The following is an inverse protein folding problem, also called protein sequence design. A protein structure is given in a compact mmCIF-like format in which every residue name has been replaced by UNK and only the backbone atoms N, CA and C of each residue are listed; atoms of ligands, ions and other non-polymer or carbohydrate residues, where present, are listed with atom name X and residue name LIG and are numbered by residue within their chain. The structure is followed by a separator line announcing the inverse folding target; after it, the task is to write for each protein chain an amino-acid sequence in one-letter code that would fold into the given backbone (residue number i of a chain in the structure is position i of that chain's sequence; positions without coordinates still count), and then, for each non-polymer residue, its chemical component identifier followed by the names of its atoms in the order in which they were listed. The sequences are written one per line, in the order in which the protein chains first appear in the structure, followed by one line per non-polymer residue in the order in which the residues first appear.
data_IF_738308482623
#
_entry.id   IF_738308482623
#
_cell.length_a   1.000
_cell.length_b   1.000
_cell.length_c   1.000
_cell.angle_alpha   90.00
_cell.angle_beta   90.00
_cell.angle_gamma   90.00
#
_symmetry.space_group_name_H-M   'P 1'
#
loop_
_entity.id
_entity.type
_entity.pdbx_description
1 polymer ?
#
# COMPACT_ATOMS: atom_id res chain seq x y z
N UNK A 1 -6.83 -21.00 -23.15
CA UNK A 1 -6.82 -22.16 -22.13
C UNK A 1 -8.06 -21.65 -21.87
N UNK A 2 -9.64 -22.84 -22.35
CA UNK A 2 -10.29 -22.49 -22.01
C UNK A 2 -10.55 -23.40 -20.55
N UNK A 3 -11.67 -22.43 -19.45
CA UNK A 3 -11.45 -23.63 -18.36
C UNK A 3 -13.12 -24.11 -18.57
N UNK A 4 -13.77 -25.59 -18.82
CA UNK A 4 -14.75 -26.12 -19.08
C UNK A 4 -15.63 -26.27 -17.30
N UNK A 5 -16.70 -25.47 -17.20
CA UNK A 5 -17.46 -25.14 -15.96
C UNK A 5 -18.31 -26.47 -16.57
N UNK A 6 -18.44 -27.20 -15.24
CA UNK A 6 -19.79 -28.16 -14.98
C UNK A 6 -20.43 -27.68 -13.71
N UNK A 7 -21.54 -27.67 -14.43
CA UNK A 7 -22.41 -27.72 -12.63
C UNK A 7 -22.57 -28.90 -11.99
N UNK A 8 -22.48 -28.98 -11.02
CA UNK A 8 -22.54 -29.79 -10.38
C UNK A 8 -24.09 -29.95 -9.92
N UNK A 9 -24.73 -30.99 -10.19
CA UNK A 9 -26.45 -31.21 -9.81
C UNK A 9 -25.90 -32.06 -8.06
N UNK A 10 -26.08 -30.79 -7.40
CA UNK A 10 -26.30 -30.93 -6.26
C UNK A 10 -27.14 -29.63 -5.40
N UNK A 11 -27.58 -30.20 -4.19
CA UNK A 11 -28.68 -28.95 -3.45
C UNK A 11 -28.23 -28.07 -3.41
N UNK A 12 -28.67 -26.57 -3.82
CA UNK A 12 -28.24 -25.21 -4.21
C UNK A 12 -26.94 -24.90 -2.77
N UNK A 13 -26.07 -25.57 -3.15
CA UNK A 13 -25.73 -24.10 -2.32
C UNK A 13 -25.17 -22.37 -2.35
N UNK A 14 -25.89 -21.82 -1.00
CA UNK A 14 -26.33 -20.74 -1.02
C UNK A 14 -25.38 -20.09 -1.89
N UNK A 15 -25.74 -19.38 -2.63
CA UNK A 15 -24.87 -18.56 -3.38
C UNK A 15 -23.95 -17.76 -2.82
N UNK A 16 -22.54 -17.77 -3.51
CA UNK A 16 -21.32 -16.94 -2.47
C UNK A 16 -21.90 -15.50 -2.21
N UNK A 17 -22.01 -14.63 -0.96
CA UNK A 17 -21.75 -13.34 -0.27
C UNK A 17 -21.23 -12.36 -1.00
N UNK A 18 -21.18 -11.21 -0.93
CA UNK A 18 -20.15 -10.41 -1.12
C UNK A 18 -18.93 -10.76 -0.41
N UNK A 19 -19.89 -10.55 1.47
CA UNK A 19 -18.81 -10.73 2.36
C UNK A 19 -17.76 -12.11 1.86
N UNK A 20 -18.23 -13.61 1.27
CA UNK A 20 -17.49 -14.48 0.95
C UNK A 20 -16.90 -14.18 -0.56
N UNK A 21 -17.23 -13.22 -1.14
CA UNK A 21 -16.38 -12.64 -2.49
C UNK A 21 -14.91 -11.44 -2.01
N UNK A 22 -15.70 -10.85 -0.66
CA UNK A 22 -14.52 -10.22 -0.24
C UNK A 22 -13.32 -11.00 0.45
N UNK A 23 -14.01 -11.93 1.19
CA UNK A 23 -12.68 -12.63 1.89
C UNK A 23 -11.87 -13.30 1.10
N UNK A 24 -12.33 -14.10 -0.06
CA UNK A 24 -11.43 -15.20 -1.35
C UNK A 24 -10.89 -14.48 -1.83
N UNK A 25 -11.69 -13.08 -2.29
CA UNK A 25 -10.45 -12.16 -3.43
C UNK A 25 -10.41 -10.94 -3.24
N UNK A 26 -10.50 -10.35 -1.80
CA UNK A 26 -10.21 -8.51 -1.72
C UNK A 26 -8.87 -9.26 -0.23
N UNK A 27 -9.61 -9.43 0.43
CA UNK A 27 -8.90 -9.74 1.84
C UNK A 27 -7.51 -10.17 1.77
N UNK A 28 -6.77 -11.42 0.90
CA UNK A 28 -5.42 -11.62 1.13
C UNK A 28 -4.75 -10.52 0.84
N UNK A 29 -5.40 -9.52 -0.34
CA UNK A 29 -4.39 -8.67 -1.02
C UNK A 29 -4.49 -7.15 -0.24
N UNK A 30 -5.57 -7.12 0.58
CA UNK A 30 -6.03 -5.54 1.01
C UNK A 30 -5.13 -4.79 1.75
N UNK A 31 -4.18 -5.53 2.50
CA UNK A 31 -3.20 -4.40 2.84
C UNK A 31 -2.02 -3.95 1.91
N UNK A 32 -2.02 -4.85 0.55
CA UNK A 32 -1.19 -3.72 -0.07
C UNK A 32 -1.86 -3.11 -0.83
N UNK A 33 -3.15 -3.00 -0.84
CA UNK A 33 -4.40 -2.16 -1.93
C UNK A 33 -4.02 -1.12 -0.89
N UNK A 34 -4.19 -0.95 0.15
CA UNK A 34 -4.03 -0.18 1.48
C UNK A 34 -2.91 0.75 1.12
N UNK A 35 -1.80 0.21 1.27
CA UNK A 35 -0.56 0.56 0.96
C UNK A 35 -0.46 1.63 -0.08
N UNK A 36 -0.45 0.91 -1.54
CA UNK A 36 -0.67 1.85 -2.41
C UNK A 36 -1.63 2.90 -2.62
N UNK A 37 -2.94 2.76 -2.09
CA UNK A 37 -3.54 4.02 -2.24
C UNK A 37 -2.98 5.05 -0.95
N UNK A 38 -2.02 4.55 -0.07
CA UNK A 38 -1.61 5.77 0.97
C UNK A 38 -0.81 6.53 -0.01
N UNK A 39 0.47 5.23 -0.69
CA UNK A 39 1.31 5.88 -1.53
C UNK A 39 0.83 7.19 -2.71
N UNK A 40 0.04 7.07 -3.43
CA UNK A 40 -0.70 7.31 -3.93
C UNK A 40 -1.44 9.06 -3.76
N UNK A 41 -1.53 8.62 -2.62
CA UNK A 41 -2.56 9.60 -1.49
C UNK A 41 -1.20 10.74 -1.47
N UNK A 42 -0.11 10.62 -0.98
CA UNK A 42 1.01 11.40 -0.55
C UNK A 42 1.41 11.74 -2.02
N UNK A 43 1.45 10.94 -2.98
CA UNK A 43 2.09 11.58 -4.65
C UNK A 43 1.50 12.56 -5.03
N UNK A 44 -0.01 12.56 -4.70
CA UNK A 44 -1.46 13.36 -5.09
C UNK A 44 -1.04 15.04 -4.43
N UNK A 45 -0.46 14.50 -2.88
CA UNK A 45 -0.20 15.68 -2.29
C UNK A 45 0.64 16.55 -2.26
N UNK A 46 1.81 15.64 -2.79
CA UNK A 46 3.05 16.78 -3.46
C UNK A 46 2.71 17.57 -4.76
N UNK A 47 1.71 16.86 -5.62
CA UNK A 47 1.30 17.78 -6.86
C UNK A 47 0.64 19.19 -5.92
N UNK A 48 -0.41 19.13 -5.34
CA UNK A 48 -0.82 20.21 -4.64
C UNK A 48 0.33 21.11 -4.00
N UNK A 49 1.13 20.99 -3.54
CA UNK A 49 1.91 21.68 -2.76
C UNK A 49 2.80 22.53 -3.43
N UNK A 50 3.13 21.99 -4.78
CA UNK A 50 4.03 22.50 -6.02
C UNK A 50 2.80 23.41 -6.98
N UNK A 51 2.00 23.11 -7.07
CA UNK A 51 1.25 23.79 -8.32
C UNK A 51 -0.38 23.73 -8.31
N UNK A 52 -0.75 23.62 -6.90
CA UNK A 52 -2.18 23.53 -6.81
C UNK A 52 -3.07 22.66 -7.00
N UNK A 53 -4.30 22.65 -6.74
CA UNK A 53 -5.06 21.87 -6.91
C UNK A 53 -5.80 21.44 -8.47
N UNK A 54 -5.43 22.44 -9.36
CA UNK A 54 -5.54 22.11 -10.32
C UNK A 54 -4.00 21.69 -11.53
N UNK A 55 -2.95 21.88 -10.85
CA UNK A 55 -2.24 20.73 -11.11
C UNK A 55 -2.72 19.22 -10.91
N UNK A 56 -3.23 18.65 -9.54
CA UNK A 56 -4.07 17.73 -8.97
C UNK A 56 -5.23 17.24 -10.35
N UNK A 57 -5.89 18.06 -10.57
CA UNK A 57 -6.62 17.65 -11.24
C UNK A 57 -6.63 16.99 -12.89
N UNK A 58 -5.88 17.85 -13.47
CA UNK A 58 -4.91 17.56 -14.48
C UNK A 58 -4.79 16.14 -14.84
N UNK A 59 -3.79 15.32 -13.51
CA UNK A 59 -3.84 14.27 -13.54
C UNK A 59 -4.91 13.10 -13.82
N UNK A 60 -6.28 13.63 -13.00
CA UNK A 60 -7.61 12.68 -13.05
C UNK A 60 -7.85 12.81 -14.71
N UNK A 61 -7.00 12.92 -15.47
CA UNK A 61 -7.20 12.37 -17.28
C UNK A 61 -8.39 13.61 -17.51
N UNK A 62 -8.63 13.50 -18.89
CA UNK A 62 -9.52 14.10 -20.29
C UNK A 62 -10.80 14.52 -19.63
N UNK A 63 -11.59 13.43 -18.98
CA UNK A 63 -12.84 13.19 -18.64
C UNK A 63 -13.05 13.91 -17.05
N UNK A 64 -12.13 14.37 -16.83
CA UNK A 64 -12.17 15.50 -15.63
C UNK A 64 -11.66 16.82 -15.90
N UNK A 65 -12.66 17.78 -15.76
CA UNK A 65 -12.06 18.97 -16.13
C UNK A 65 -12.11 20.78 -14.86
N UNK A 66 -11.27 21.04 -14.55
CA UNK A 66 -11.58 22.14 -13.63
C UNK A 66 -11.76 23.33 -14.24
N UNK A 67 -12.58 24.03 -13.43
CA UNK A 67 -12.69 25.46 -14.26
C UNK A 67 -12.63 26.41 -12.62
N UNK A 68 -11.67 26.78 -12.32
CA UNK A 68 -11.50 27.67 -11.44
C UNK A 68 -12.03 27.67 -9.92
N UNK A 69 -13.26 26.57 -9.32
CA UNK A 69 -14.04 26.68 -8.68
C UNK A 69 -15.07 25.31 -8.80
N UNK A 70 -15.83 25.37 -10.30
CA UNK A 70 -16.30 23.44 -10.76
C UNK A 70 -15.52 22.75 -10.99
N UNK A 71 -15.81 21.53 -10.48
CA UNK A 71 -14.90 20.57 -10.94
C UNK A 71 -16.21 19.33 -11.73
N UNK A 72 -15.80 19.24 -12.71
CA UNK A 72 -16.60 18.53 -13.81
C UNK A 72 -16.22 17.59 -14.25
N UNK A 73 -17.10 16.05 -14.15
CA UNK A 73 -17.21 15.20 -14.40
C UNK A 73 -17.95 14.26 -15.62
N UNK A 74 -17.08 14.67 -16.24
CA UNK A 74 -18.09 13.70 -17.75
C UNK A 74 -18.28 12.44 -18.15
N UNK A 75 -18.42 11.35 -16.82
CA UNK A 75 -18.41 10.24 -16.56
C UNK A 75 -19.63 10.44 -15.18
N UNK A 76 -20.90 10.42 -15.59
CA UNK A 76 -21.71 10.95 -14.32
C UNK A 76 -23.16 11.01 -15.07
N UNK A 77 -23.92 10.84 -14.17
CA UNK A 77 -25.46 11.64 -14.13
C UNK A 77 -25.11 13.11 -14.35
N UNK A 78 -26.38 14.15 -15.22
CA UNK A 78 -26.10 15.08 -15.04
C UNK A 78 -26.49 15.80 -13.39
N UNK A 79 -25.78 16.20 -12.96
CA UNK A 79 -26.59 16.79 -12.02
C UNK A 79 -25.15 17.82 -10.94
N UNK A 80 -25.65 18.49 -10.49
CA UNK A 80 -25.46 20.14 -9.98
C UNK A 80 -24.89 19.78 -8.38
N UNK A 81 -23.98 19.47 -7.94
CA UNK A 81 -23.45 19.46 -6.26
C UNK A 81 -22.59 20.37 -6.16
N UNK A 82 -23.39 20.82 -4.99
CA UNK A 82 -22.70 22.21 -3.49
C UNK A 82 -21.95 21.68 -2.95
N UNK A 83 -21.24 21.41 -2.22
CA UNK A 83 -20.26 21.51 -1.46
C UNK A 83 -19.69 22.11 -0.23
N UNK A 84 -21.26 23.31 0.22
CA UNK A 84 -21.30 23.79 0.82
C UNK A 84 -20.10 24.75 2.08
N UNK A 85 -18.76 24.66 1.53
CA UNK A 85 -17.85 24.70 2.60
C UNK A 85 -17.07 24.21 2.90
N UNK A 86 -17.74 22.44 2.94
CA UNK A 86 -17.54 21.47 3.65
C UNK A 86 -16.11 21.00 2.89
N UNK A 87 -15.54 21.10 1.62
CA UNK A 87 -14.03 20.70 1.25
C UNK A 87 -14.95 19.83 0.72
N UNK A 88 -13.53 19.04 -0.32
CA UNK A 88 -13.68 17.74 -1.20
C UNK A 88 -12.34 16.92 -0.61
N UNK A 89 -12.73 15.41 0.04
CA UNK A 89 -11.77 14.81 0.16
C UNK A 89 -11.53 13.88 -1.16
N UNK A 90 -9.97 13.68 -1.70
CA UNK A 90 -9.53 12.98 -2.56
C UNK A 90 -9.24 11.64 -2.23
N UNK A 91 -9.61 10.34 -2.78
CA UNK A 91 -9.30 8.91 -2.09
C UNK A 91 -9.11 8.62 -3.23
N UNK A 92 -7.63 7.86 -3.74
CA UNK A 92 -7.25 6.98 -4.76
C UNK A 92 -8.13 5.49 -4.91
N UNK A 93 -8.26 4.57 -6.11
CA UNK A 93 -8.99 3.39 -5.90
C UNK A 93 -8.57 2.85 -7.02
N UNK A 94 -7.62 1.75 -6.90
CA UNK A 94 -7.26 0.70 -8.04
C UNK A 94 -8.61 0.17 -8.50
N UNK A 95 -10.49 -0.18 -8.48
CA UNK A 95 -11.11 0.07 -8.94
C UNK A 95 -12.00 0.28 -9.50
N UNK A 96 -11.42 1.75 -10.15
CA UNK A 96 -12.48 2.29 -10.84
C UNK A 96 -11.77 2.27 -12.18
N UNK A 97 -11.18 1.21 -13.01
CA UNK A 97 -10.47 0.71 -14.03
C UNK A 97 -11.26 1.69 -15.50
N UNK A 98 -12.63 1.84 -15.19
CA UNK A 98 -13.29 2.51 -16.67
C UNK A 98 -13.61 3.85 -16.52
N UNK A 99 -13.12 4.40 -15.38
CA UNK A 99 -13.98 5.25 -14.89
C UNK A 99 -13.19 6.55 -14.11
N UNK A 100 -12.67 7.74 -14.42
CA UNK A 100 -11.81 8.34 -14.11
C UNK A 100 -12.06 8.90 -12.58
N UNK A 101 -13.20 9.20 -12.29
CA UNK A 101 -13.50 9.37 -10.85
C UNK A 101 -14.57 8.74 -10.56
N UNK A 102 -15.11 9.04 -9.35
CA UNK A 102 -16.85 8.99 -8.89
C UNK A 102 -17.03 9.83 -7.63
N UNK A 103 -18.07 10.95 -7.43
CA UNK A 103 -18.50 11.07 -6.20
C UNK A 103 -18.94 10.26 -5.56
N UNK A 104 -19.00 10.79 -4.31
CA UNK A 104 -19.82 9.39 -2.61
C UNK A 104 -19.89 10.86 -1.45
N UNK A 105 -21.63 11.02 -1.97
CA UNK A 105 -22.13 11.63 -0.52
C UNK A 105 -22.84 10.30 0.16
N UNK A 106 -21.91 11.09 1.90
CA UNK A 106 -22.93 10.53 2.55
C UNK A 106 -23.57 10.77 3.29
N UNK A 107 -25.06 11.11 3.58
CA UNK A 107 -25.96 11.59 4.24
C UNK A 107 -25.66 11.99 5.35
N UNK A 108 -25.27 11.30 6.51
CA UNK A 108 -24.57 11.47 7.45
C UNK A 108 -23.02 12.12 7.27
N UNK A 109 -22.33 12.36 6.51
CA UNK A 109 -21.60 12.89 6.57
C UNK A 109 -21.00 14.53 5.95
N UNK A 110 -21.41 15.79 6.46
CA UNK A 110 -21.35 16.86 5.28
C UNK A 110 -20.64 16.84 3.93
N UNK A 111 -19.23 16.60 4.27
CA UNK A 111 -17.82 16.51 3.44
C UNK A 111 -18.00 14.88 2.00
N UNK A 112 -18.00 15.85 1.17
CA UNK A 112 -18.15 14.60 -0.23
C UNK A 112 -16.80 14.46 -0.73
N UNK A 113 -16.56 12.66 -0.84
CA UNK A 113 -15.41 12.62 -1.38
C UNK A 113 -15.69 11.97 -2.95
N UNK A 114 -14.62 12.54 -3.44
CA UNK A 114 -13.99 12.32 -4.58
C UNK A 114 -13.02 11.26 -4.84
N UNK A 115 -13.83 9.63 -5.07
CA UNK A 115 -12.85 9.11 -5.27
C UNK A 115 -12.45 8.42 -6.89
N UNK A 116 -11.33 8.72 -7.20
CA UNK A 116 -10.60 8.92 -8.76
C UNK A 116 -9.71 7.79 -8.75
N UNK A 117 -9.76 7.51 -9.96
CA UNK A 117 -9.13 6.27 -10.48
C UNK A 117 -7.13 6.33 -10.76
N UNK A 118 -6.85 5.26 -9.95
CA UNK A 118 -5.38 5.27 -9.60
C UNK A 118 -5.34 3.58 -10.18
N UNK A 119 -4.76 2.89 -11.25
CA UNK A 119 -5.08 1.65 -11.25
C UNK A 119 -3.22 1.30 -11.51
N UNK A 120 -2.39 0.38 -10.62
CA UNK A 120 -1.19 0.11 -10.60
C UNK A 120 -0.81 0.28 -12.09
N UNK A 121 0.65 0.46 -12.85
CA UNK A 121 1.20 0.18 -13.71
C UNK A 121 1.08 -1.20 -13.66
N UNK A 122 1.77 -1.75 -15.39
CA UNK A 122 1.96 -3.26 -15.69
C UNK A 122 2.87 -3.62 -14.38
N UNK A 123 3.52 -2.92 -13.92
CA UNK A 123 4.98 -3.53 -13.08
C UNK A 123 4.32 -3.69 -11.56
N UNK A 124 3.92 -2.29 -10.39
CA UNK A 124 3.00 -2.19 -10.13
C UNK A 124 1.86 -3.75 -9.35
N UNK A 125 1.11 -4.01 -10.63
CA UNK A 125 0.01 -4.84 -10.66
C UNK A 125 0.22 -6.28 -10.38
N UNK A 126 1.86 -6.36 -10.61
CA UNK A 126 1.95 -7.72 -10.14
C UNK A 126 2.80 -7.86 -9.03
N UNK A 127 2.99 -6.76 -8.71
CA UNK A 127 3.04 -6.75 -7.15
C UNK A 127 1.70 -6.50 -6.25
N UNK A 128 1.27 -5.79 -6.78
CA UNK A 128 -0.41 -5.45 -5.90
C UNK A 128 -1.12 -7.02 -6.22
N UNK A 129 -1.04 -7.78 -7.13
CA UNK A 129 -1.71 -8.66 -7.40
C UNK A 129 -1.70 -10.14 -7.36
N UNK A 130 -0.31 -9.92 -7.69
CA UNK A 130 1.03 -11.73 -7.12
C UNK A 130 0.56 -11.71 -5.89
N UNK A 131 -0.19 -13.45 -5.80
CA UNK A 131 0.34 -14.40 -4.64
C UNK A 131 2.19 -14.53 -4.55
N UNK A 132 2.94 -13.94 -5.61
CA UNK A 132 4.19 -14.03 -5.13
C UNK A 132 4.83 -12.86 -4.14
N UNK A 133 3.81 -12.45 -3.15
CA UNK A 133 4.59 -11.94 -2.06
C UNK A 133 5.15 -13.36 -1.88
N UNK A 134 6.51 -13.63 -1.88
CA UNK A 134 7.42 -14.60 -1.27
C UNK A 134 6.40 -16.02 -0.44
N UNK A 135 6.26 -16.94 -0.99
CA UNK A 135 5.76 -18.06 -0.37
C UNK A 135 5.86 -17.98 0.79
N UNK A 136 4.87 -17.43 1.92
CA UNK A 136 5.21 -17.12 3.26
C UNK A 136 6.40 -18.67 4.14
N UNK A 137 6.29 -19.49 3.17
CA UNK A 137 7.03 -20.73 3.56
C UNK A 137 8.67 -20.38 2.93
N UNK A 138 8.84 -19.86 1.73
CA UNK A 138 10.11 -19.74 1.55
C UNK A 138 11.08 -19.11 2.21
N UNK A 139 10.53 -17.49 2.90
CA UNK A 139 11.91 -17.27 4.11
C UNK A 139 12.11 -18.24 4.82
N UNK A 140 10.48 -18.83 5.39
CA UNK A 140 10.79 -20.21 6.29
C UNK A 140 11.75 -21.29 6.09
N UNK A 141 12.00 -21.75 4.87
CA UNK A 141 12.40 -22.35 4.06
C UNK A 141 14.35 -22.33 3.97
N UNK A 142 14.57 -20.62 3.50
CA UNK A 142 16.07 -20.31 3.88
C UNK A 142 16.28 -19.97 5.35
N UNK A 143 15.82 -19.10 6.38
CA UNK A 143 16.06 -18.83 7.38
C UNK A 143 15.17 -19.66 8.67
N UNK A 144 14.16 -20.46 8.13
CA UNK A 144 13.61 -20.96 9.50
C UNK A 144 12.48 -20.23 9.67
N UNK A 145 11.82 -21.27 10.14
CA UNK A 145 10.48 -20.85 10.09
C UNK A 145 10.40 -19.98 11.44
N UNK A 146 11.06 -20.09 12.67
CA UNK A 146 10.67 -19.44 13.60
C UNK A 146 11.05 -17.76 13.45
N UNK A 147 12.32 -17.55 12.51
CA UNK A 147 13.33 -16.47 12.31
C UNK A 147 12.51 -15.83 11.37
N UNK A 148 11.93 -16.47 10.59
CA UNK A 148 10.91 -15.69 9.49
C UNK A 148 10.07 -15.27 9.75
N UNK A 149 8.90 -15.87 10.96
CA UNK A 149 7.73 -15.25 11.66
C UNK A 149 8.66 -13.71 12.87
N UNK A 150 9.66 -14.41 13.50
CA UNK A 150 9.68 -13.18 14.11
C UNK A 150 10.57 -12.20 13.87
N UNK A 151 11.37 -11.99 12.32
CA UNK A 151 11.60 -10.83 11.44
C UNK A 151 10.08 -10.39 10.96
N UNK A 152 8.94 -10.65 10.17
CA UNK A 152 7.60 -10.36 10.29
C UNK A 152 7.37 -9.36 11.41
N UNK A 153 7.06 -10.08 12.48
CA UNK A 153 6.47 -9.37 13.81
C UNK A 153 7.42 -8.04 14.10
N UNK A 154 8.73 -8.19 13.58
CA UNK A 154 9.36 -7.25 14.23
C UNK A 154 9.27 -5.75 12.66
N UNK A 155 8.18 -5.94 11.79
CA UNK A 155 8.18 -4.84 11.01
C UNK A 155 7.53 -3.95 12.28
N UNK A 156 6.72 -4.54 13.43
CA UNK A 156 6.66 -3.24 14.31
C UNK A 156 7.44 -2.95 15.40
N UNK A 157 7.85 -2.68 15.76
CA UNK A 157 9.54 -2.26 16.84
C UNK A 157 8.68 -2.81 17.78
N UNK A 158 8.87 -4.13 18.70
CA UNK A 158 8.79 -4.37 19.93
C UNK A 158 10.02 -5.15 21.04
N UNK A 159 9.35 -5.42 22.23
CA UNK A 159 10.21 -5.75 22.80
C UNK A 159 10.44 -7.54 23.29
N UNK A 160 11.63 -8.21 23.40
CA UNK A 160 11.92 -9.83 23.41
C UNK A 160 10.31 -10.11 24.40
N UNK A 161 10.01 -9.30 25.10
CA UNK A 161 8.76 -10.06 25.87
C UNK A 161 7.69 -10.16 24.74
N UNK A 162 7.37 -9.29 24.19
CA UNK A 162 6.01 -8.88 23.37
C UNK A 162 6.12 -10.16 22.25
N UNK A 163 7.64 -9.71 21.96
CA UNK A 163 7.84 -11.14 20.17
C UNK A 163 7.70 -12.09 20.66
N UNK A 164 7.92 -12.79 22.32
CA UNK A 164 7.53 -14.16 22.85
C UNK A 164 6.27 -14.59 22.71
N UNK A 165 5.11 -13.45 23.17
CA UNK A 165 4.02 -12.99 23.63
C UNK A 165 3.46 -13.85 21.96
N UNK A 166 3.53 -13.24 21.06
CA UNK A 166 3.33 -13.04 20.00
C UNK A 166 3.32 -14.13 18.70
N UNK A 167 4.83 -14.65 19.36
CA UNK A 167 4.96 -15.81 18.81
C UNK A 167 4.88 -17.22 18.98
N UNK A 168 4.51 -17.32 20.78
CA UNK A 168 3.98 -18.31 21.25
C UNK A 168 5.32 -19.14 21.98
N UNK A 169 6.29 -18.70 22.21
CA UNK A 169 7.53 -19.11 22.25
C UNK A 169 8.25 -18.54 23.64
N UNK A 170 9.16 -19.30 24.20
CA UNK A 170 10.21 -18.80 24.92
C UNK A 170 10.79 -17.42 25.05
N UNK A 171 10.65 -16.75 25.68
CA UNK A 171 11.95 -15.62 25.80
C UNK A 171 13.10 -15.75 25.50
N UNK A 172 13.59 -17.33 26.31
CA UNK A 172 15.33 -17.67 25.66
C UNK A 172 15.18 -17.77 24.34
N UNK A 173 14.12 -18.68 23.76
CA UNK A 173 14.17 -19.16 22.52
C UNK A 173 14.22 -17.75 21.34
N UNK A 174 13.42 -16.81 21.61
CA UNK A 174 13.25 -15.47 21.21
C UNK A 174 14.51 -14.80 21.39
N UNK A 175 15.22 -14.37 22.54
CA UNK A 175 16.63 -14.20 22.74
C UNK A 175 17.67 -14.92 21.65
N UNK A 176 17.64 -16.19 21.55
CA UNK A 176 18.57 -16.44 20.62
C UNK A 176 17.90 -16.18 19.09
N UNK A 177 16.92 -16.43 18.69
CA UNK A 177 16.84 -15.92 17.20
C UNK A 177 16.46 -14.80 16.84
N UNK A 178 16.53 -13.05 17.56
CA UNK A 178 17.09 -12.40 17.83
C UNK A 178 18.71 -11.97 17.11
N UNK A 179 19.05 -12.51 18.24
CA UNK A 179 20.44 -12.69 18.13
C UNK A 179 21.39 -12.97 16.93
N UNK A 180 20.69 -14.19 16.87
CA UNK A 180 21.37 -14.53 15.02
C UNK A 180 20.63 -13.84 13.62
N UNK A 181 19.43 -12.68 14.49
CA UNK A 181 18.63 -12.25 13.13
C UNK A 181 20.13 -10.52 13.32
N UNK A 182 20.39 -10.84 14.30
CA UNK A 182 20.85 -9.18 14.71
C UNK A 182 22.21 -9.53 13.98
N UNK A 183 23.39 -10.39 14.18
CA UNK A 183 24.15 -10.71 13.72
C UNK A 183 24.19 -10.98 12.08
N UNK A 184 22.95 -11.56 11.67
CA UNK A 184 23.27 -11.44 9.83
C UNK A 184 22.21 -10.04 9.59
N UNK A 185 22.75 -8.82 10.26
CA UNK A 185 22.17 -7.35 10.10
C UNK A 185 20.71 -7.53 9.91
N UNK A 186 19.64 -8.19 9.63
CA UNK A 186 18.18 -8.21 9.86
C UNK A 186 17.82 -7.12 10.47
N UNK A 187 17.95 -7.14 11.83
CA UNK A 187 17.37 -6.67 12.95
C UNK A 187 18.37 -5.93 13.72
N UNK A 188 18.02 -4.87 14.09
CA UNK A 188 19.12 -3.80 14.69
C UNK A 188 17.57 -3.66 16.16
N UNK A 189 19.42 -3.55 17.24
CA UNK A 189 18.47 -3.14 19.09
C UNK A 189 18.72 -2.21 19.43
N UNK A 190 17.86 -1.31 19.98
CA UNK A 190 17.86 -0.48 20.91
C UNK A 190 17.12 -0.44 22.41
N UNK A 191 18.48 0.13 23.40
CA UNK A 191 17.80 0.07 24.89
C UNK A 191 16.85 1.32 24.90
N UNK A 192 15.74 1.28 25.77
CA UNK A 192 15.49 2.82 25.80
C UNK A 192 14.40 2.18 26.72
N UNK A 193 15.45 3.09 27.88
CA UNK A 193 15.29 3.06 29.27
C UNK A 193 15.66 1.47 29.58
N UNK A 194 15.02 1.03 30.37
CA UNK A 194 15.07 -0.80 31.22
C UNK A 194 14.53 -1.61 30.41
N UNK A 195 14.46 -1.13 28.93
CA UNK A 195 13.75 -2.08 27.80
C UNK A 195 14.44 -2.32 26.65
N UNK A 196 15.08 -3.57 25.95
CA UNK A 196 15.50 -3.70 24.80
C UNK A 196 14.14 -3.58 23.57
N UNK A 197 14.17 -3.05 22.87
CA UNK A 197 13.26 -2.89 21.97
C UNK A 197 14.48 -3.05 20.53
N UNK A 198 13.69 -4.03 19.91
CA UNK A 198 14.30 -4.36 18.13
C UNK A 198 13.21 -3.95 17.14
N UNK A 199 14.14 -3.84 16.30
CA UNK A 199 13.78 -3.26 14.81
C UNK A 199 13.97 -3.59 13.36
N UNK A 200 13.23 -4.27 12.97
CA UNK A 200 14.04 -4.31 11.51
C UNK A 200 14.68 -3.76 10.30
N UNK A 201 15.74 -4.06 10.25
CA UNK A 201 17.04 -3.21 9.09
C UNK A 201 15.81 -2.81 7.87
N UNK A 202 16.67 -2.47 7.17
CA UNK A 202 16.24 -1.81 5.41
C UNK A 202 16.63 -3.20 4.87
N UNK A 203 17.86 -3.91 4.99
CA UNK A 203 17.40 -5.67 4.36
C UNK A 203 16.99 -6.07 5.27
N UNK A 204 16.57 -6.44 6.56
CA UNK A 204 15.55 -6.94 6.51
C UNK A 204 13.94 -6.78 6.14
N UNK A 205 13.72 -5.65 6.05
CA UNK A 205 12.58 -5.33 4.87
C UNK A 205 12.54 -6.20 3.69
N UNK A 206 13.88 -5.76 2.86
CA UNK A 206 14.25 -6.15 1.28
C UNK A 206 14.20 -7.36 1.60
N UNK A 207 14.28 -8.17 2.72
CA UNK A 207 14.24 -9.60 2.70
C UNK A 207 12.80 -10.23 2.82
N UNK A 208 12.11 -9.59 3.72
CA UNK A 208 10.80 -9.96 3.63
C UNK A 208 10.09 -9.60 2.67
N UNK A 209 10.29 -8.53 1.60
CA UNK A 209 9.42 -8.17 0.55
C UNK A 209 9.64 -9.14 -0.72
N UNK A 210 10.98 -9.37 -0.40
CA UNK A 210 11.77 -10.16 -1.54
C UNK A 210 12.15 -8.89 -3.29
N UNK A 211 12.64 -7.95 -2.64
CA UNK A 211 13.03 -6.96 -3.45
C UNK A 211 14.01 -6.07 -2.43
N UNK A 212 15.17 -6.43 -3.71
CA UNK A 212 16.13 -5.25 -2.78
C UNK A 212 15.91 -3.77 -3.45
N UNK A 213 15.38 -2.60 -2.60
CA UNK A 213 15.37 -1.54 -2.88
C UNK A 213 17.07 -0.91 -3.29
N UNK A 214 17.05 -0.83 -4.47
CA UNK A 214 18.32 0.15 -4.70
C UNK A 214 17.99 1.56 -4.19
N UNK A 215 19.28 1.60 -3.68
CA UNK A 215 19.79 3.14 -3.22
C UNK A 215 18.89 4.08 -4.42
N UNK A 216 18.11 5.11 -4.20
CA UNK A 216 17.91 6.06 -5.76
C UNK A 216 19.27 6.79 -6.11
N UNK A 217 19.61 6.82 -7.46
CA UNK A 217 20.65 7.20 -7.92
C UNK A 217 20.68 9.19 -7.10
N UNK A 218 21.55 9.17 -6.52
CA UNK A 218 22.22 10.01 -6.51
C UNK A 218 22.18 11.35 -7.11
N UNK A 219 21.19 12.42 -7.42
CA UNK A 219 21.29 13.38 -8.36
C UNK A 219 22.83 13.96 -8.20
N UNK A 220 23.02 13.18 -9.73
CA UNK A 220 24.40 14.01 -10.35
C UNK A 220 24.30 15.65 -10.60
N UNK A 221 25.30 16.34 -9.09
CA UNK A 221 25.10 18.10 -9.30
C UNK A 221 25.25 18.49 -10.54
N UNK A 222 24.41 19.07 -11.41
CA UNK A 222 24.74 20.07 -12.79
C UNK A 222 25.74 21.11 -12.34
N UNK A 223 26.64 20.51 -12.74
CA UNK A 223 27.90 21.64 -13.02
C UNK A 223 27.76 23.01 -13.93
N UNK A 224 26.91 23.54 -13.50
CA UNK A 224 26.63 25.09 -14.45
C UNK A 224 27.62 25.58 -15.19
N UNK A 225 28.32 25.44 -16.09
CA UNK A 225 29.23 26.48 -17.12
C UNK A 225 29.36 27.75 -16.76
N UNK A 226 30.09 28.24 -16.37
CA UNK A 226 30.25 29.48 -15.77
C UNK A 226 29.88 30.59 -17.20
N UNK A 227 28.74 31.32 -17.60
CA UNK A 227 28.91 32.07 -18.74
C UNK A 227 29.95 33.51 -18.31
N UNK A 228 31.06 33.67 -18.72
CA UNK A 228 31.91 34.10 -18.86
C UNK A 228 32.00 35.60 -20.32
N UNK A 229 31.57 36.76 -19.55
CA UNK A 229 31.48 37.84 -20.10
C UNK A 229 32.64 38.12 -21.33
N UNK A 230 32.58 38.85 -22.46
CA UNK A 230 33.44 39.40 -23.38
C UNK A 230 32.31 40.05 -24.48
#
# INVERSE_FOLDING_TARGET
MYKRLRAKQGPLSSAPTPADFWQAALAPYWRRVLAYCEAESEARGRLVMRGGVEQLFATLGRRVTWEGRVLILHDGPDEHVRLGGHGLVLSPSVFLAHRPARLFRDPLRPQAALVFSAPPDGEQSGVLWDETSLPSGALGTLVGQTRAAALQELRVSCTTGQLADRLGVSAPCVSQHTAVLRQSGLITTRRVRNTVVHTVTALGMALLEGKVALPAPVPERCDTPSLVTA
#
